data_IF_932221392042
#
_entry.id   IF_932221392042
#
_cell.length_a   1.000
_cell.length_b   1.000
_cell.length_c   1.000
_cell.angle_alpha   90.00
_cell.angle_beta   90.00
_cell.angle_gamma   90.00
#
_symmetry.space_group_name_H-M   'P 1'
#
loop_
_entity.id
_entity.type
_entity.pdbx_description
1 polymer ?
#
# COMPACT_ATOMS: atom_id res chain seq x y z
N UNK A 1 4.62 -2.72 24.26
CA UNK A 1 5.37 -2.32 23.28
C UNK A 1 4.68 -1.30 22.76
N UNK A 2 5.41 -0.01 22.73
CA UNK A 2 4.78 1.01 22.23
C UNK A 2 4.20 1.07 20.89
N UNK A 3 3.12 1.28 20.32
CA UNK A 3 2.41 1.35 19.34
C UNK A 3 2.62 2.57 18.53
N UNK A 4 4.01 2.48 17.66
CA UNK A 4 4.21 3.58 17.09
C UNK A 4 3.68 3.08 15.44
N UNK A 5 2.90 4.42 15.24
CA UNK A 5 2.81 4.82 14.01
C UNK A 5 3.71 4.89 12.94
N UNK A 6 3.83 4.40 11.68
CA UNK A 6 4.60 4.06 10.82
C UNK A 6 4.60 4.94 9.45
N UNK A 7 5.00 5.83 8.92
CA UNK A 7 5.29 6.47 7.56
C UNK A 7 6.34 6.18 6.85
N UNK A 8 5.68 6.40 5.13
CA UNK A 8 6.65 6.24 4.41
C UNK A 8 6.81 7.70 3.50
N UNK A 9 7.64 8.34 3.67
CA UNK A 9 7.76 9.77 2.61
C UNK A 9 9.06 9.46 1.95
N UNK A 10 8.78 9.97 0.44
CA UNK A 10 9.62 10.05 -0.85
C UNK A 10 10.79 8.26 -1.00
N UNK A 11 9.77 7.35 -0.47
CA UNK A 11 10.81 5.98 -0.13
C UNK A 11 11.49 5.62 1.49
N UNK A 12 11.42 6.43 1.58
CA UNK A 12 12.59 6.69 3.87
C UNK A 12 11.36 6.30 4.32
N UNK A 13 11.34 5.14 5.36
CA UNK A 13 10.52 4.79 6.62
C UNK A 13 10.69 5.53 7.65
N UNK A 14 10.13 5.94 8.66
CA UNK A 14 10.21 6.78 9.80
C UNK A 14 9.07 6.53 10.48
N UNK A 15 9.68 6.26 12.39
CA UNK A 15 8.06 6.32 13.16
C UNK A 15 7.58 7.79 12.82
N UNK A 16 6.32 7.78 13.05
CA UNK A 16 5.09 9.15 12.83
C UNK A 16 5.10 9.63 14.09
N UNK A 17 6.41 10.50 14.54
CA UNK A 17 5.89 11.12 15.34
C UNK A 17 5.46 12.65 15.39
N UNK A 18 3.92 13.12 15.67
CA UNK A 18 3.67 14.41 15.26
C UNK A 18 2.34 14.26 14.49
N UNK A 19 2.44 15.93 14.06
CA UNK A 19 0.48 15.78 13.08
C UNK A 19 1.00 14.65 11.70
N UNK A 20 -0.27 14.26 11.25
CA UNK A 20 0.04 13.23 9.80
C UNK A 20 0.46 13.97 8.92
N UNK A 21 1.17 13.50 8.20
CA UNK A 21 2.10 14.13 6.71
C UNK A 21 0.91 14.32 5.94
N UNK A 22 0.61 14.91 5.47
CA UNK A 22 -0.63 15.55 4.25
C UNK A 22 0.32 14.21 3.15
N UNK A 23 1.24 14.15 2.75
CA UNK A 23 2.27 13.17 1.81
C UNK A 23 2.79 11.88 2.08
N UNK A 24 2.61 11.62 3.31
CA UNK A 24 2.90 10.07 3.76
C UNK A 24 2.20 8.68 2.53
N UNK A 25 2.83 8.32 2.01
CA UNK A 25 2.40 7.20 0.79
C UNK A 25 2.05 6.09 1.41
N UNK A 26 2.42 5.44 2.71
CA UNK A 26 1.42 4.69 3.54
C UNK A 26 1.75 4.79 5.16
N UNK A 27 0.47 3.95 5.54
CA UNK A 27 0.38 3.96 6.85
C UNK A 27 -0.02 2.76 6.92
N UNK A 28 0.75 2.19 7.72
CA UNK A 28 0.93 0.47 8.32
C UNK A 28 -0.49 0.71 9.48
N UNK A 29 -1.08 -0.06 9.87
CA UNK A 29 -1.62 -1.04 10.62
C UNK A 29 -1.23 -1.42 11.63
N UNK A 30 -1.49 -1.27 12.85
CA UNK A 30 -0.43 -1.48 13.97
C UNK A 30 -0.28 -2.73 13.75
N UNK A 31 1.06 -2.87 13.63
CA UNK A 31 1.72 -4.96 13.78
C UNK A 31 2.36 -4.58 12.50
N UNK A 32 1.40 -4.22 11.31
CA UNK A 32 2.34 -4.53 10.04
C UNK A 32 3.94 -3.90 10.26
N UNK A 33 4.87 -4.98 9.61
CA UNK A 33 6.37 -4.44 9.32
C UNK A 33 6.31 -3.56 7.70
N UNK A 34 7.30 -2.83 7.05
CA UNK A 34 7.15 -2.29 6.01
C UNK A 34 7.27 -3.47 5.05
N UNK A 35 7.60 -4.52 5.10
CA UNK A 35 7.68 -5.59 4.47
C UNK A 35 6.30 -6.28 3.50
N UNK A 36 5.56 -6.79 4.95
CA UNK A 36 4.08 -6.92 4.62
C UNK A 36 3.00 -6.05 4.11
N UNK A 37 3.63 -4.54 4.50
CA UNK A 37 2.55 -3.61 3.79
C UNK A 37 3.30 -3.65 2.03
N UNK A 38 4.25 -3.48 1.75
CA UNK A 38 5.02 -3.79 0.22
C UNK A 38 4.41 -5.53 -0.08
N UNK A 39 4.05 -6.62 0.85
CA UNK A 39 3.85 -7.55 -0.26
C UNK A 39 2.26 -7.36 -0.08
N UNK A 40 1.17 -6.68 0.71
CA UNK A 40 0.17 -6.85 0.33
C UNK A 40 -0.15 -5.78 -1.23
N UNK A 41 0.81 -4.56 -1.03
CA UNK A 41 0.84 -3.68 -2.17
C UNK A 41 1.04 -4.54 -3.16
N UNK A 42 2.08 -5.01 -3.66
CA UNK A 42 2.06 -6.49 -4.81
C UNK A 42 1.34 -7.38 -4.74
N UNK A 43 0.63 -7.47 -3.73
CA UNK A 43 -0.36 -9.34 -4.10
C UNK A 43 -1.73 -8.07 -4.84
N UNK A 44 -2.03 -6.95 -4.05
CA UNK A 44 -3.03 -6.10 -4.80
C UNK A 44 -3.03 -5.62 -5.87
N UNK A 45 -1.85 -5.15 -6.43
CA UNK A 45 -1.20 -4.79 -8.02
C UNK A 45 -1.80 -6.00 -8.73
N UNK A 46 -1.34 -7.25 -8.40
CA UNK A 46 -1.21 -8.25 -9.15
C UNK A 46 -2.75 -8.80 -9.64
N UNK A 47 -3.73 -9.07 -8.51
CA UNK A 47 -5.19 -9.03 -9.02
C UNK A 47 -5.59 -7.85 -9.32
N UNK A 48 -5.57 -6.61 -9.45
CA UNK A 48 -5.66 -5.54 -9.86
C UNK A 48 -5.84 -5.92 -11.65
N UNK A 49 -4.00 -6.00 -11.79
CA UNK A 49 -3.82 -6.12 -13.47
C UNK A 49 -5.04 -7.49 -13.95
N UNK A 50 -5.14 -8.16 -13.10
CA UNK A 50 -6.15 -9.31 -13.71
C UNK A 50 -7.22 -8.77 -14.03
N UNK A 51 -7.66 -8.24 -12.93
CA UNK A 51 -9.07 -7.56 -12.75
C UNK A 51 -9.48 -6.70 -14.42
N UNK A 52 -8.52 -5.56 -14.34
CA UNK A 52 -8.62 -4.88 -15.49
C UNK A 52 -8.18 -5.54 -16.98
N UNK A 53 -7.38 -6.59 -16.94
CA UNK A 53 -7.11 -7.63 -18.37
C UNK A 53 -8.23 -8.13 -18.38
N UNK A 54 -9.39 -8.95 -17.75
CA UNK A 54 -10.25 -9.99 -17.45
C UNK A 54 -11.71 -8.99 -18.19
N UNK A 55 -12.02 -7.48 -17.66
CA UNK A 55 -13.01 -6.80 -18.12
C UNK A 55 -12.39 -6.16 -19.28
N UNK A 56 -11.22 -5.63 -19.58
CA UNK A 56 -10.80 -5.42 -21.13
C UNK A 56 -11.14 -6.88 -21.93
N UNK A 57 -10.36 -7.92 -21.81
CA UNK A 57 -10.89 -8.91 -23.15
C UNK A 57 -12.48 -9.23 -22.73
N UNK A 58 -13.52 -8.94 -21.60
CA UNK A 58 -14.87 -9.41 -22.12
C UNK A 58 -15.87 -7.79 -22.72
N UNK A 59 -14.86 -6.71 -23.11
CA UNK A 59 -15.17 -5.36 -23.59
C UNK A 59 -14.32 -5.28 -24.85
N UNK A 60 -13.71 -5.66 -25.49
CA UNK A 60 -13.28 -5.80 -26.86
C UNK A 60 -13.88 -7.54 -27.61
N UNK A 61 -15.31 -8.49 -26.69
CA UNK A 61 -15.31 -9.21 -27.24
C UNK A 61 -16.94 -9.00 -28.13
N UNK A 62 -17.06 -7.24 -27.92
CA UNK A 62 -18.48 -6.78 -27.96
C UNK A 62 -17.94 -6.33 -29.66
#
# INVERSE_FOLDING_TARGET
MKDGIWVSKNGRVSEASGLQPRDALLFAPHGMTSEDLLQEQRSALQQNIKLIRTRLAEATRR
#
